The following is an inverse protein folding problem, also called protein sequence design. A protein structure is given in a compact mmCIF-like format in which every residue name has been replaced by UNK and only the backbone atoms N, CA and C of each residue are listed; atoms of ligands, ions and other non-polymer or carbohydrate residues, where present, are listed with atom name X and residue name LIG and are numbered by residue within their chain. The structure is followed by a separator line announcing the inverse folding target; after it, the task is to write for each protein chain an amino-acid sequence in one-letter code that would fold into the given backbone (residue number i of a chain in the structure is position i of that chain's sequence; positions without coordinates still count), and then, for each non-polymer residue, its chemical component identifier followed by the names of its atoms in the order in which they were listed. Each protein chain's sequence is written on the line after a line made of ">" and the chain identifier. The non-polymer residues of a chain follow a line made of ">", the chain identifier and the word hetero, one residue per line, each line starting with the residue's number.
data_IF_115366690507
#
_entry.id   IF_115366690507
#
_cell.length_a   1.000
_cell.length_b   1.000
_cell.length_c   1.000
_cell.angle_alpha   90.00
_cell.angle_beta   90.00
_cell.angle_gamma   90.00
#
_symmetry.space_group_name_H-M   'P 1'
#
loop_
_entity.id
_entity.type
_entity.pdbx_description
1 polymer ?
#
# COMPACT_ATOMS: atom_id res chain seq x y z
N UNK A 1 5.03 3.15 -11.69
CA UNK A 1 3.78 2.58 -12.31
C UNK A 1 3.05 2.88 -11.79
N UNK A 2 2.63 2.99 -10.69
CA UNK A 2 1.60 3.21 -9.64
C UNK A 2 1.05 4.38 -9.66
N UNK A 3 2.21 5.64 -9.48
CA UNK A 3 2.07 7.04 -9.52
C UNK A 3 1.62 7.40 -10.50
N UNK A 4 1.95 6.80 -12.11
CA UNK A 4 2.05 6.99 -12.85
C UNK A 4 0.18 7.19 -13.71
N UNK A 5 -0.01 5.78 -13.19
CA UNK A 5 -1.47 5.04 -13.25
C UNK A 5 -2.62 6.02 -13.19
N UNK A 6 -2.04 6.38 -11.73
CA UNK A 6 -2.90 6.95 -10.79
C UNK A 6 -3.38 8.55 -11.00
N UNK A 7 -1.78 9.28 -11.69
CA UNK A 7 -1.81 10.40 -11.99
C UNK A 7 -2.37 10.33 -12.89
N UNK A 8 -2.48 9.48 -14.46
CA UNK A 8 -3.30 9.61 -15.04
C UNK A 8 -5.16 9.04 -15.06
N UNK A 9 -5.34 8.82 -14.19
CA UNK A 9 -6.11 8.53 -13.64
C UNK A 9 -7.30 9.91 -13.14
N UNK A 10 -6.54 10.40 -12.19
CA UNK A 10 -6.70 12.30 -12.15
C UNK A 10 -6.81 13.04 -12.74
N UNK A 11 -6.13 13.03 -13.88
CA UNK A 11 -6.37 13.92 -14.84
C UNK A 11 -7.65 13.79 -15.87
N UNK A 12 -8.16 12.32 -15.89
CA UNK A 12 -9.31 11.87 -16.90
C UNK A 12 -10.14 12.39 -15.79
N UNK A 13 -10.41 12.26 -14.44
CA UNK A 13 -11.07 12.41 -13.60
C UNK A 13 -11.51 14.14 -13.72
N UNK A 14 -10.39 15.23 -13.31
CA UNK A 14 -10.50 16.29 -13.72
C UNK A 14 -10.98 16.79 -14.85
N UNK A 15 -10.68 16.27 -16.18
CA UNK A 15 -11.43 16.53 -17.23
C UNK A 15 -12.33 16.13 -17.76
N UNK A 16 -12.97 15.02 -16.96
CA UNK A 16 -14.61 14.54 -16.89
C UNK A 16 -14.97 15.38 -16.26
N UNK A 17 -15.27 15.92 -14.73
CA UNK A 17 -15.50 17.20 -14.08
C UNK A 17 -15.81 18.66 -14.77
N UNK A 18 -15.08 18.78 -15.95
CA UNK A 18 -14.82 19.98 -16.39
C UNK A 18 -16.28 19.99 -17.41
N UNK A 19 -16.86 21.14 -16.97
CA UNK A 19 -18.32 21.05 -17.71
C UNK A 19 -18.07 21.08 -19.41
N UNK A 20 -17.21 21.93 -20.02
CA UNK A 20 -17.48 21.53 -21.62
C UNK A 20 -16.85 20.50 -21.97
N UNK A 21 -15.92 19.42 -20.99
CA UNK A 21 -15.33 18.33 -22.17
C UNK A 21 -15.89 16.98 -21.37
N UNK A 22 -16.76 16.82 -20.44
CA UNK A 22 -17.58 15.36 -20.17
C UNK A 22 -17.09 14.16 -20.52
N UNK A 23 -15.72 13.98 -20.16
CA UNK A 23 -14.98 12.49 -20.77
C UNK A 23 -15.22 11.43 -20.92
N UNK A 24 -15.51 11.14 -19.65
CA UNK A 24 -16.06 9.45 -18.90
C UNK A 24 -17.65 9.86 -18.77
N UNK A 25 -18.15 8.31 -19.66
CA UNK A 25 -19.33 8.22 -19.11
C UNK A 25 -19.14 7.76 -17.50
N UNK A 26 -20.44 7.84 -16.88
CA UNK A 26 -20.74 7.12 -15.70
C UNK A 26 -20.22 5.88 -15.20
N UNK A 27 -20.26 4.92 -15.39
CA UNK A 27 -19.63 3.52 -14.91
C UNK A 27 -17.52 3.60 -15.33
N UNK A 28 -17.40 4.25 -16.04
CA UNK A 28 -15.90 4.60 -16.54
C UNK A 28 -15.27 5.22 -15.64
N UNK A 29 -15.80 6.30 -14.89
CA UNK A 29 -16.14 7.53 -14.14
C UNK A 29 -15.44 7.03 -12.49
N UNK A 30 -16.55 6.03 -12.17
CA UNK A 30 -16.28 4.99 -10.94
C UNK A 30 -15.49 4.26 -11.26
N UNK A 31 -14.86 3.40 -12.61
CA UNK A 31 -13.75 2.92 -12.08
C UNK A 31 -12.34 3.41 -12.11
N UNK A 32 -12.35 4.40 -12.93
CA UNK A 32 -10.98 4.97 -12.99
C UNK A 32 -10.88 5.98 -11.96
N UNK A 33 -11.80 6.21 -11.02
CA UNK A 33 -11.94 6.58 -9.24
C UNK A 33 -11.28 5.59 -8.17
N UNK A 34 -11.86 4.62 -8.55
CA UNK A 34 -11.14 3.39 -7.88
C UNK A 34 -10.05 3.18 -7.94
N UNK A 35 -9.75 2.90 -9.38
CA UNK A 35 -8.38 3.01 -9.78
C UNK A 35 -6.60 3.82 -9.68
N UNK A 36 -7.96 5.33 -9.55
CA UNK A 36 -7.04 6.74 -9.06
C UNK A 36 -7.06 6.49 -7.63
N UNK A 37 -7.74 6.19 -6.74
CA UNK A 37 -7.70 6.13 -5.52
C UNK A 37 -6.83 5.34 -4.73
N UNK A 38 -6.99 3.74 -4.90
CA UNK A 38 -6.13 2.80 -4.82
C UNK A 38 -4.29 3.12 -5.32
N UNK A 39 -4.22 3.33 -6.41
CA UNK A 39 -2.73 3.76 -7.17
C UNK A 39 -2.07 4.68 -6.40
N UNK A 40 -2.54 5.86 -5.97
CA UNK A 40 -2.15 7.34 -5.15
C UNK A 40 -2.24 6.66 -3.48
N UNK A 41 -2.91 6.28 -2.61
CA UNK A 41 -3.47 6.13 -1.53
C UNK A 41 -2.59 4.83 -1.16
N UNK A 42 -2.49 4.11 -1.84
CA UNK A 42 -2.27 2.48 -1.20
C UNK A 42 -0.81 1.80 -1.81
N UNK A 43 -1.59 1.66 -3.13
CA UNK A 43 -0.30 1.11 -4.02
C UNK A 43 1.24 1.99 -4.33
N UNK A 44 0.92 3.26 -4.52
CA UNK A 44 2.39 3.97 -4.51
C UNK A 44 2.86 4.02 -3.52
N UNK A 45 2.12 4.62 -2.29
CA UNK A 45 2.63 5.02 -0.86
C UNK A 45 3.41 3.86 -0.56
N UNK A 46 2.77 2.91 -0.08
CA UNK A 46 3.33 1.74 0.54
C UNK A 46 4.44 1.02 -0.14
N UNK A 47 4.58 0.67 -1.93
CA UNK A 47 5.58 0.64 -1.99
C UNK A 47 6.94 1.55 -2.01
N UNK A 48 6.63 3.26 -1.86
CA UNK A 48 7.60 3.75 -1.90
C UNK A 48 8.00 3.91 -0.09
N UNK A 49 6.92 3.87 0.91
CA UNK A 49 7.60 3.53 2.51
C UNK A 49 8.35 2.58 2.82
N UNK A 50 8.05 1.20 2.02
CA UNK A 50 9.10 0.44 2.02
C UNK A 50 9.91 0.17 1.28
N UNK A 51 9.97 0.76 0.01
CA UNK A 51 11.34 1.20 -0.47
C UNK A 51 12.59 2.12 0.02
N UNK A 52 12.06 3.21 1.29
CA UNK A 52 12.69 3.69 2.19
C UNK A 52 13.25 3.40 3.11
N UNK A 53 12.46 2.13 3.68
CA UNK A 53 12.69 1.54 4.73
C UNK A 53 14.27 0.67 4.61
N UNK A 54 13.88 0.00 3.08
CA UNK A 54 14.91 -1.05 3.02
C UNK A 54 16.27 0.07 2.72
N UNK A 55 15.87 1.61 2.04
CA UNK A 55 17.51 2.13 2.46
C UNK A 55 17.82 2.81 3.37
N UNK A 56 16.47 3.44 3.97
CA UNK A 56 17.27 4.44 4.79
C UNK A 56 17.82 3.65 6.29
N UNK A 57 16.86 2.90 6.72
CA UNK A 57 17.37 1.63 7.49
C UNK A 57 18.67 1.40 7.42
N UNK A 58 18.77 0.52 6.77
CA UNK A 58 20.35 0.12 6.47
C UNK A 58 21.21 1.06 6.33
N UNK A 59 21.50 2.46 5.82
CA UNK A 59 21.86 3.26 5.84
C UNK A 59 22.49 4.12 6.74
N UNK A 60 21.28 4.25 8.11
CA UNK A 60 21.30 5.09 9.17
C UNK A 60 21.90 4.17 10.45
N UNK A 61 21.64 3.48 9.96
CA UNK A 61 21.95 2.14 11.13
C UNK A 61 23.15 1.54 10.70
N UNK A 62 24.21 1.83 9.49
CA UNK A 62 25.19 1.24 9.03
C UNK A 62 25.67 -0.26 9.29
N UNK A 63 24.51 -0.87 8.70
CA UNK A 63 24.61 -2.13 8.70
C UNK A 63 23.30 -2.74 7.11
N UNK A 64 23.29 -4.13 7.50
CA UNK A 64 22.81 -4.85 6.13
C UNK A 64 21.29 -5.15 6.54
N UNK A 65 20.62 -5.18 5.38
CA UNK A 65 19.24 -5.80 5.74
C UNK A 65 19.15 -6.84 5.92
N UNK A 66 18.05 -7.13 6.69
CA UNK A 66 18.25 -8.37 7.57
C UNK A 66 17.98 -9.56 6.54
N UNK A 67 17.24 -9.82 5.39
CA UNK A 67 17.48 -10.61 4.60
C UNK A 67 16.64 -9.70 3.12
N UNK A 68 17.15 -9.99 2.12
CA UNK A 68 17.24 -9.99 1.02
C UNK A 68 15.63 -10.54 0.59
N UNK A 69 15.96 -12.05 0.97
CA UNK A 69 15.17 -12.72 0.08
C UNK A 69 13.76 -12.62 0.73
N UNK A 70 13.60 -11.92 2.01
CA UNK A 70 11.88 -11.58 2.41
C UNK A 70 11.47 -10.37 1.58
N UNK A 71 12.52 -9.04 1.37
CA UNK A 71 12.70 -7.84 0.50
C UNK A 71 11.83 -8.26 -0.75
N UNK A 72 12.14 -9.33 -1.25
CA UNK A 72 11.92 -9.77 -2.55
C UNK A 72 10.64 -10.29 -2.60
N UNK A 73 10.41 -11.38 -1.30
CA UNK A 73 8.76 -12.10 -0.95
C UNK A 73 8.09 -10.86 -1.21
N UNK A 74 8.17 -9.67 0.10
CA UNK A 74 7.27 -8.67 0.06
C UNK A 74 7.26 -7.92 -1.20
N UNK A 75 7.92 -7.48 -1.83
CA UNK A 75 7.95 -7.06 -3.12
C UNK A 75 6.89 -7.25 -4.12
N UNK A 76 6.87 -8.91 -4.06
CA UNK A 76 6.22 -10.02 -5.14
C UNK A 76 5.24 -9.78 -5.21
N UNK A 77 4.68 -9.90 -3.67
CA UNK A 77 3.42 -10.27 -2.84
C UNK A 77 2.47 -8.61 -3.17
N UNK A 78 3.09 -7.68 -2.84
CA UNK A 78 2.70 -6.53 -3.23
C UNK A 78 2.48 -6.02 -4.71
N UNK A 79 3.16 -6.33 -5.50
CA UNK A 79 3.07 -6.15 -6.88
C UNK A 79 2.36 -7.31 -7.53
N UNK A 80 2.35 -7.88 -7.22
CA UNK A 80 1.13 -9.08 -7.79
C UNK A 80 -0.13 -8.79 -7.02
N UNK A 81 -0.45 -8.03 -5.99
CA UNK A 81 -1.86 -7.69 -4.90
C UNK A 81 -1.95 -6.84 -5.86
N UNK A 82 -0.93 -5.69 -6.21
CA UNK A 82 -1.64 -4.70 -6.67
C UNK A 82 -2.17 -4.26 -7.91
N UNK A 83 -1.13 -5.41 -8.93
CA UNK A 83 -1.86 -5.60 -10.06
C UNK A 83 -3.12 -6.35 -10.45
N UNK A 84 -3.52 -7.23 -9.42
CA UNK A 84 -4.51 -8.34 -9.37
C UNK A 84 -5.99 -7.27 -9.56
N UNK A 85 -5.26 -6.24 -8.31
CA UNK A 85 -6.68 -5.05 -8.08
C UNK A 85 -6.91 -4.60 -9.16
N UNK A 86 -5.91 -3.92 -9.79
CA UNK A 86 -5.71 -2.98 -11.08
C UNK A 86 -6.90 -3.64 -12.13
N UNK A 87 -6.23 -4.84 -12.53
CA UNK A 87 -7.05 -5.71 -13.46
C UNK A 87 -8.71 -5.92 -13.36
N UNK A 88 -9.13 -5.99 -11.57
CA UNK A 88 -10.67 -6.71 -11.39
C UNK A 88 -11.25 -4.97 -11.44
N UNK A 89 -10.67 -3.97 -11.53
CA UNK A 89 -10.76 -2.67 -11.90
C UNK A 89 -11.62 -2.39 -13.40
N UNK A 90 -10.24 -2.80 -13.81
CA UNK A 90 -10.49 -2.50 -15.37
C UNK A 90 -11.43 -3.17 -16.28
N UNK A 91 -11.72 -4.36 -15.50
CA UNK A 91 -12.68 -5.47 -15.80
C UNK A 91 -13.92 -5.02 -15.63
N UNK A 92 -13.80 -4.09 -14.86
CA UNK A 92 -15.29 -3.61 -14.74
C UNK A 92 -15.79 -4.17 -13.34
N UNK A 93 -15.23 -4.90 -12.62
CA UNK A 93 -16.17 -6.00 -11.48
C UNK A 93 -15.35 -5.62 -10.38
N UNK A 94 -15.22 -4.54 -10.32
CA UNK A 94 -14.87 -3.84 -8.75
C UNK A 94 -14.89 -2.17 -8.58
N UNK A 95 -15.76 -1.93 -9.51
CA UNK A 95 -16.12 -0.27 -9.20
C UNK A 95 -16.67 0.28 -7.66
N UNK A 96 -15.83 -0.14 -6.57
CA UNK A 96 -16.06 -0.16 -5.00
C UNK A 96 -15.19 1.47 -4.49
N UNK A 97 -14.95 2.61 -5.26
CA UNK A 97 -13.78 3.00 -4.55
C UNK A 97 -12.87 2.56 -3.87
N UNK A 98 -11.91 3.26 -3.15
CA UNK A 98 -10.96 3.30 -1.97
C UNK A 98 -11.41 2.67 -1.45
N UNK A 99 -12.65 2.91 -0.59
CA UNK A 99 -13.03 2.00 0.61
C UNK A 99 -13.94 1.41 1.14
N UNK A 100 -14.56 1.03 -0.48
CA UNK A 100 -15.30 -0.54 -0.41
C UNK A 100 -16.17 -0.18 0.65
N UNK A 101 -17.11 0.45 0.43
CA UNK A 101 -18.16 0.55 1.45
C UNK A 101 -19.46 -0.07 1.20
N UNK A 102 -20.05 -0.80 2.13
CA UNK A 102 -21.37 -1.08 2.53
C UNK A 102 -22.40 -0.24 1.83
N UNK A 103 -23.17 -0.77 0.69
CA UNK A 103 -23.30 -2.10 0.08
C UNK A 103 -22.48 -2.24 -0.99
N UNK A 104 -21.79 -1.64 -1.73
CA UNK A 104 -20.52 -1.94 -2.85
C UNK A 104 -19.86 -3.48 -2.61
N UNK A 105 -20.08 -3.88 -3.70
CA UNK A 105 -19.75 -5.32 -3.37
C UNK A 105 -18.90 -5.63 -4.70
N UNK A 106 -17.39 -5.53 -4.13
CA UNK A 106 -16.34 -5.81 -5.36
C UNK A 106 -15.92 -7.49 -5.86
N UNK A 107 -15.46 -8.05 -6.87
CA UNK A 107 -15.10 -9.39 -6.75
C UNK A 107 -13.82 -9.96 -5.70
N UNK A 108 -14.52 -11.49 -5.54
CA UNK A 108 -13.46 -11.76 -4.42
C UNK A 108 -11.77 -11.82 -4.82
N UNK A 109 -11.46 -11.49 -6.33
CA UNK A 109 -9.86 -11.46 -6.26
C UNK A 109 -9.39 -9.94 -6.24
N UNK A 110 -10.75 -9.30 -6.15
CA UNK A 110 -9.95 -7.86 -5.84
C UNK A 110 -9.63 -8.03 -4.07
N UNK A 111 -10.52 -8.26 -3.36
CA UNK A 111 -10.04 -8.45 -2.10
C UNK A 111 -8.84 -9.11 -1.84
N UNK A 112 -8.88 -10.55 -2.52
CA UNK A 112 -7.61 -11.05 -2.40
C UNK A 112 -6.15 -10.26 -2.89
N UNK A 113 -6.66 -9.61 -3.67
CA UNK A 113 -4.97 -8.88 -4.31
C UNK A 113 -4.96 -7.54 -2.99
N UNK A 114 -6.17 -6.98 -1.96
CA UNK A 114 -5.49 -5.89 -1.49
C UNK A 114 -5.00 -7.12 -0.30
N UNK A 115 -5.17 -8.21 0.23
CA UNK A 115 -4.77 -8.89 1.20
C UNK A 115 -3.41 -9.35 0.65
N UNK A 116 -2.84 -9.67 -0.33
CA UNK A 116 -2.05 -10.03 -0.40
C UNK A 116 -0.60 -8.88 -0.52
N UNK A 117 -1.33 -7.76 -0.92
CA UNK A 117 -0.82 -6.34 -0.80
C UNK A 117 -0.44 -5.96 0.65
N UNK A 118 -1.33 -6.49 1.63
CA UNK A 118 -1.12 -6.15 3.36
C UNK A 118 -0.42 -6.88 3.67
N UNK A 119 -0.08 -8.32 3.23
CA UNK A 119 1.05 -9.58 3.59
C UNK A 119 1.77 -9.28 3.42
N UNK A 120 2.21 -8.67 1.85
CA UNK A 120 3.64 -7.94 1.11
C UNK A 120 4.15 -7.02 2.05
N UNK A 121 3.19 -5.91 2.59
CA UNK A 121 3.69 -4.81 3.50
C UNK A 121 4.19 -5.16 4.62
N UNK A 122 3.35 -6.33 5.63
CA UNK A 122 3.59 -7.35 6.70
C UNK A 122 4.49 -7.75 6.64
N UNK A 123 5.35 -8.47 5.95
CA UNK A 123 6.82 -8.74 5.85
C UNK A 123 7.33 -7.63 5.21
N UNK A 124 7.21 -6.43 4.60
CA UNK A 124 8.00 -5.61 4.48
C UNK A 124 8.80 -4.94 6.13
N UNK A 125 7.79 -5.01 6.89
CA UNK A 125 7.94 -4.64 8.09
C UNK A 125 8.48 -5.16 9.05
N UNK A 126 8.70 -6.67 8.94
CA UNK A 126 8.73 -7.58 9.90
C UNK A 126 10.63 -7.58 9.31
N UNK A 127 11.02 -7.07 8.02
CA UNK A 127 12.30 -7.24 7.17
C UNK A 127 12.80 -6.56 7.69
N UNK A 128 12.26 -4.91 8.03
CA UNK A 128 12.57 -3.92 8.76
C UNK A 128 13.31 -3.89 9.92
N UNK A 129 12.43 -4.41 10.99
CA UNK A 129 12.34 -4.72 12.27
C UNK A 129 13.59 -5.74 12.55
N UNK A 130 13.57 -6.63 11.98
CA UNK A 130 14.95 -7.72 11.72
C UNK A 130 16.19 -6.65 11.68
N UNK A 131 15.70 -6.21 10.79
CA UNK A 131 17.29 -4.70 10.81
C UNK A 131 17.83 -3.88 11.09
N UNK A 132 16.37 -3.23 12.39
CA UNK A 132 17.08 -2.74 13.47
C UNK A 132 17.48 -3.76 14.68
N UNK A 133 17.21 -4.64 14.94
CA UNK A 133 17.63 -5.92 15.87
C UNK A 133 19.22 -6.70 14.97
N UNK A 134 19.55 -6.75 13.99
CA UNK A 134 20.87 -6.90 13.86
C UNK A 134 21.29 -5.42 14.55
N UNK A 135 21.00 -4.15 13.95
CA UNK A 135 21.67 -3.09 13.74
C UNK A 135 22.47 -2.95 15.61
N UNK A 136 21.15 -3.47 15.96
CA UNK A 136 21.43 -3.20 17.62
C UNK A 136 22.27 -4.49 18.55
N UNK A 137 21.78 -5.35 18.10
CA UNK A 137 22.64 -6.68 18.21
C UNK A 137 24.40 -6.22 18.42
N UNK A 138 24.70 -6.18 16.57
CA UNK A 138 25.90 -5.99 16.04
C UNK A 138 26.57 -4.51 16.62
N UNK A 139 26.32 -3.51 17.36
CA UNK A 139 26.39 -2.41 17.45
C UNK A 139 26.67 -1.27 16.74
N UNK A 140 26.07 -1.70 15.62
CA UNK A 140 26.89 -0.68 14.29
C UNK A 140 26.29 0.69 14.21
N UNK A 141 25.87 1.00 15.56
CA UNK A 141 25.76 2.93 15.22
C UNK A 141 25.86 3.14 16.94
N UNK A 142 26.02 4.34 16.91
CA UNK A 142 26.75 4.79 18.14
C UNK A 142 25.96 5.76 18.36
N UNK A 143 25.21 5.87 19.73
CA UNK A 143 23.90 7.06 20.51
C UNK A 143 22.23 6.74 20.07
N UNK A 144 21.35 7.80 19.94
CA UNK A 144 20.66 7.24 19.87
C UNK A 144 19.45 7.29 18.55
N UNK A 145 18.82 6.11 18.53
CA UNK A 145 18.25 6.00 17.10
C UNK A 145 18.04 7.42 16.37
N UNK A 146 18.41 7.14 15.07
CA UNK A 146 18.20 8.41 14.20
C UNK A 146 16.49 9.13 13.89
N UNK A 147 16.43 10.09 13.72
CA UNK A 147 14.90 10.69 14.26
C UNK A 147 14.14 9.82 13.12
N UNK A 148 14.63 9.62 11.77
CA UNK A 148 13.61 9.24 10.23
C UNK A 148 13.25 7.49 10.74
N UNK A 149 14.87 6.86 11.38
CA UNK A 149 14.51 5.34 11.43
C UNK A 149 13.30 5.22 12.82
N UNK A 150 13.21 6.41 13.55
CA UNK A 150 12.12 6.72 14.74
C UNK A 150 10.88 6.68 14.66
N UNK A 151 10.77 7.60 13.63
CA UNK A 151 9.22 7.79 12.63
C UNK A 151 8.83 6.89 11.77
N UNK A 152 10.25 6.07 11.16
CA UNK A 152 9.58 4.44 10.53
C UNK A 152 9.18 3.64 11.45
N UNK A 153 9.22 3.64 13.07
CA UNK A 153 8.79 2.84 13.40
C UNK A 153 7.74 2.23 14.20
N UNK A 154 8.00 4.55 14.72
CA UNK A 154 6.21 4.92 14.86
C UNK A 154 5.16 4.58 13.65
N UNK A 155 5.51 4.39 12.26
CA UNK A 155 4.57 4.27 11.05
C UNK A 155 4.57 2.91 10.79
N UNK A 156 5.32 2.21 11.04
CA UNK A 156 5.32 0.62 11.19
C UNK A 156 4.44 -0.31 12.71
N UNK A 157 4.13 0.52 13.95
CA UNK A 157 3.35 -0.02 14.47
C UNK A 157 1.88 0.27 14.30
N UNK A 158 1.99 1.66 13.70
CA UNK A 158 0.57 2.16 13.13
C UNK A 158 -0.03 1.27 12.67
N UNK A 159 0.88 1.05 11.26
CA UNK A 159 -0.03 -0.02 10.16
C UNK A 159 0.02 -1.41 10.53
N UNK A 160 0.86 -1.84 11.64
CA UNK A 160 0.36 -3.11 12.20
C UNK A 160 -1.19 -3.39 13.08
N UNK A 161 -0.92 -2.28 13.92
CA UNK A 161 -2.74 -2.02 14.33
C UNK A 161 -3.36 -1.89 13.48
N UNK A 162 -3.32 -0.98 12.45
CA UNK A 162 -4.58 -0.60 11.19
C UNK A 162 -4.82 -2.15 11.14
N UNK A 163 -3.74 -3.18 10.82
CA UNK A 163 -4.20 -4.38 9.97
C UNK A 163 -5.13 -5.10 10.83
N UNK A 164 -4.17 -5.12 12.27
CA UNK A 164 -5.31 -6.05 13.16
C UNK A 164 -6.59 -5.62 13.73
N UNK A 165 -6.57 -4.30 14.05
CA UNK A 165 -8.28 -3.49 14.01
C UNK A 165 -9.38 -4.25 12.99
N UNK A 166 -8.99 -4.36 11.70
CA UNK A 166 -9.97 -5.15 10.89
C UNK A 166 -10.81 -6.11 11.15
N UNK A 167 -11.27 -5.86 12.49
CA UNK A 167 -12.61 -7.22 12.77
C UNK A 167 -13.67 -7.04 11.77
N UNK A 168 -14.05 -8.33 10.72
CA UNK A 168 -14.98 -8.66 10.26
C UNK A 168 -15.92 -8.79 11.02
N UNK A 169 -16.19 -8.59 12.41
CA UNK A 169 -17.48 -8.39 13.24
C UNK A 169 -17.96 -6.99 13.63
N UNK A 170 -17.21 -5.82 13.37
CA UNK A 170 -17.11 -4.50 13.46
C UNK A 170 -18.25 -4.50 12.00
N UNK A 171 -17.51 -4.88 10.88
CA UNK A 171 -18.23 -3.98 9.94
C UNK A 171 -19.93 -4.74 9.68
N UNK A 172 -20.01 -5.97 10.24
CA UNK A 172 -21.19 -7.00 10.54
C UNK A 172 -22.38 -6.16 11.08
N UNK A 173 -21.51 -5.19 12.13
CA UNK A 173 -23.19 -4.49 12.57
C UNK A 173 -23.13 -3.20 12.31
N UNK A 174 -23.04 -2.72 11.13
CA UNK A 174 -23.10 -1.26 10.76
C UNK A 174 -22.68 -0.33 11.31
N UNK A 175 -21.20 -0.15 11.77
CA UNK A 175 -21.11 0.97 12.62
C UNK A 175 -19.73 1.34 11.47
#
# INVERSE_FOLDING_TARGET
>A
VFLLVGGIGALLLALTRWPAVHLLSAPWYYRVLTLHGLNMLIFWILNFEIAILYFVGPLLLNCRLFSAKLAWVAFGLMLVGALMVDVMIMAGNSDVLMTSYVPLRAHPLFYLGIILMAVGSLVGVINFFGTIYIAKRDHTYEGSVPLVVFGAIAAAIIAVGTLLESDPRERALGW
#
